data_IF_885018867128
#
_entry.id   IF_885018867128
#
_cell.length_a   1.000
_cell.length_b   1.000
_cell.length_c   1.000
_cell.angle_alpha   90.00
_cell.angle_beta   90.00
_cell.angle_gamma   90.00
#
_symmetry.space_group_name_H-M   'P 1'
#
loop_
_entity.id
_entity.type
_entity.pdbx_description
1 polymer ?
#
# COMPACT_ATOMS: atom_id res chain seq x y z
N UNK A 1 15.15 -43.15 -8.26
CA UNK A 1 14.24 -42.63 -7.18
C UNK A 1 14.54 -41.05 -6.56
N UNK A 2 16.27 -41.54 -6.38
CA UNK A 2 16.62 -40.22 -6.10
C UNK A 2 17.11 -38.95 -6.64
N UNK A 3 16.52 -38.93 -8.26
CA UNK A 3 16.84 -37.75 -9.14
C UNK A 3 15.21 -37.47 -9.14
N UNK A 4 14.48 -37.85 -9.06
CA UNK A 4 13.34 -36.62 -8.90
C UNK A 4 12.74 -36.50 -7.73
N UNK A 5 13.11 -36.60 -6.56
CA UNK A 5 13.34 -35.46 -5.43
C UNK A 5 14.28 -34.25 -5.75
N UNK A 6 15.27 -34.40 -6.37
CA UNK A 6 16.25 -32.84 -6.59
C UNK A 6 15.10 -32.42 -7.70
N UNK A 7 14.66 -32.91 -8.51
CA UNK A 7 13.76 -31.55 -9.47
C UNK A 7 12.28 -31.35 -8.60
N UNK A 8 11.67 -31.92 -8.01
CA UNK A 8 11.05 -31.34 -6.83
C UNK A 8 11.20 -30.00 -6.30
N UNK A 9 12.01 -30.13 -5.65
CA UNK A 9 12.68 -28.67 -4.77
C UNK A 9 12.93 -27.27 -5.64
N UNK A 10 12.92 -27.44 -6.92
CA UNK A 10 13.47 -26.37 -8.15
C UNK A 10 11.86 -25.67 -7.57
N UNK A 11 10.91 -25.90 -7.72
CA UNK A 11 9.89 -25.34 -7.65
C UNK A 11 9.43 -24.65 -6.23
N UNK A 12 9.69 -24.80 -5.57
CA UNK A 12 9.13 -24.06 -4.19
C UNK A 12 9.53 -22.72 -4.55
N UNK A 13 8.75 -21.37 -5.08
CA UNK A 13 8.29 -20.04 -4.97
C UNK A 13 8.80 -19.64 -3.83
N UNK A 14 9.93 -19.16 -3.42
CA UNK A 14 9.43 -18.41 -2.24
C UNK A 14 8.68 -16.98 -2.23
N UNK A 15 7.62 -17.63 -1.88
CA UNK A 15 6.29 -16.44 -1.95
C UNK A 15 7.10 -15.30 -0.65
N UNK A 16 7.36 -14.39 -1.56
CA UNK A 16 8.03 -12.74 -1.26
C UNK A 16 7.25 -12.22 -0.29
N UNK A 17 7.34 -12.51 1.29
CA UNK A 17 5.86 -12.13 2.49
C UNK A 17 6.85 -10.51 2.17
N UNK A 18 5.67 -10.05 2.71
CA UNK A 18 6.23 -8.52 2.45
C UNK A 18 5.93 -7.96 4.01
N UNK A 19 6.62 -7.30 4.38
CA UNK A 19 6.54 -6.72 5.57
C UNK A 19 5.61 -5.17 5.97
N UNK A 20 4.56 -4.73 6.18
CA UNK A 20 4.32 -4.22 6.41
C UNK A 20 3.75 -3.33 8.05
N UNK A 21 3.98 -1.76 8.25
CA UNK A 21 3.37 -1.12 9.39
C UNK A 21 2.11 -1.44 9.22
N UNK A 22 1.24 -2.22 10.45
CA UNK A 22 -0.20 -1.81 10.68
C UNK A 22 -0.48 -0.98 11.69
N UNK A 23 -1.50 -0.20 11.87
CA UNK A 23 -2.02 -0.36 13.45
C UNK A 23 -3.08 -0.85 13.66
N UNK A 24 -2.77 -1.22 15.32
CA UNK A 24 -3.96 -2.34 15.66
C UNK A 24 -4.72 -1.36 16.14
N UNK A 25 -5.69 -1.96 16.95
CA UNK A 25 -6.99 -1.43 17.53
C UNK A 25 -7.01 -0.03 18.41
N UNK A 26 -6.05 -0.12 19.32
CA UNK A 26 -5.47 1.03 20.04
C UNK A 26 -5.13 2.41 19.31
N UNK A 27 -4.50 1.63 18.39
CA UNK A 27 -3.85 3.06 16.75
C UNK A 27 -2.22 2.55 17.09
N UNK A 28 -1.79 1.50 17.79
CA UNK A 28 -0.22 1.56 17.99
C UNK A 28 0.14 1.02 16.97
N UNK A 29 1.53 1.43 16.39
CA UNK A 29 2.22 1.02 15.08
C UNK A 29 2.58 -1.05 15.79
N UNK A 30 2.79 -1.11 14.76
CA UNK A 30 3.26 -2.61 14.37
C UNK A 30 3.50 -2.95 12.99
N UNK A 31 4.51 -4.44 13.31
CA UNK A 31 5.19 -4.58 11.72
C UNK A 31 4.54 -5.79 11.69
N UNK A 32 3.77 -6.09 10.91
CA UNK A 32 3.74 -7.50 9.96
C UNK A 32 3.43 -7.79 8.79
N UNK A 33 4.22 -9.23 9.19
CA UNK A 33 4.28 -10.00 7.82
C UNK A 33 3.39 -10.68 6.93
N UNK A 34 3.11 -10.50 5.59
CA UNK A 34 1.87 -11.46 5.30
C UNK A 34 2.31 -11.84 3.71
N UNK A 35 2.33 -13.12 3.13
CA UNK A 35 2.31 -13.42 1.71
C UNK A 35 1.64 -13.58 0.93
N UNK A 36 0.21 -12.72 1.23
CA UNK A 36 -0.56 -12.63 0.43
C UNK A 36 -0.59 -11.09 -0.09
N UNK A 37 0.02 -9.83 0.86
CA UNK A 37 0.55 -8.94 0.45
C UNK A 37 1.43 -8.34 -0.85
N UNK A 38 0.65 -7.64 -1.93
CA UNK A 38 1.90 -6.96 -2.75
C UNK A 38 2.14 -5.62 -2.19
N UNK A 39 1.39 -4.90 -1.60
CA UNK A 39 1.87 -3.64 -1.50
C UNK A 39 1.37 -3.74 -0.02
N UNK A 40 2.24 -2.22 0.65
CA UNK A 40 2.05 -1.70 1.94
C UNK A 40 1.31 -0.20 1.42
N UNK A 41 0.40 0.12 2.46
CA UNK A 41 -0.43 1.50 2.34
C UNK A 41 0.06 2.49 3.32
N UNK A 42 -0.15 3.45 3.43
CA UNK A 42 -0.39 5.05 4.24
C UNK A 42 -1.26 5.62 3.64
N UNK A 43 -2.23 5.74 4.75
CA UNK A 43 -3.45 6.76 4.65
C UNK A 43 -3.20 8.17 5.37
N UNK A 44 -2.62 9.27 4.72
CA UNK A 44 -1.99 10.79 6.03
C UNK A 44 -3.88 10.79 7.26
N UNK A 45 -2.76 10.84 8.26
CA UNK A 45 -3.50 11.82 9.60
C UNK A 45 -4.39 13.23 9.09
N UNK A 46 -5.51 13.26 9.22
CA UNK A 46 -6.29 15.20 8.99
C UNK A 46 -6.45 15.55 9.89
N UNK A 47 -6.54 16.59 10.31
CA UNK A 47 -7.73 17.44 11.33
C UNK A 47 -9.07 16.56 11.73
N UNK A 48 -9.14 15.53 11.02
CA UNK A 48 -10.60 15.13 11.38
C UNK A 48 -10.64 13.15 11.25
N UNK A 49 -9.40 12.79 10.74
CA UNK A 49 -9.13 11.38 10.91
C UNK A 49 -7.74 11.23 11.16
N UNK A 50 -7.36 10.06 12.32
CA UNK A 50 -6.13 9.52 12.20
C UNK A 50 -5.95 9.04 10.95
N UNK A 51 -4.49 8.67 10.85
CA UNK A 51 -3.40 8.05 9.75
C UNK A 51 -3.81 6.57 10.21
N UNK A 52 -3.36 6.18 8.83
CA UNK A 52 -3.76 4.24 8.69
C UNK A 52 -2.68 3.77 8.02
N UNK A 53 -1.95 2.99 8.36
CA UNK A 53 -0.99 2.01 7.99
C UNK A 53 -2.02 0.45 7.78
N UNK A 54 -1.40 -0.25 7.01
CA UNK A 54 -1.54 -1.84 6.58
C UNK A 54 -1.86 -2.39 5.25
N UNK A 55 -1.20 -3.59 5.20
CA UNK A 55 -0.59 -4.47 4.01
C UNK A 55 -1.99 -4.43 3.28
N UNK A 56 -2.04 -4.36 1.93
CA UNK A 56 -2.56 -4.48 0.70
C UNK A 56 -2.51 -6.31 -0.09
N UNK A 57 -3.52 -7.09 -0.18
CA UNK A 57 -3.58 -8.06 -1.20
C UNK A 57 -4.60 -8.05 -2.85
N UNK A 58 -4.54 -9.59 -2.94
CA UNK A 58 -5.58 -9.47 -4.19
C UNK A 58 -7.07 -9.37 -3.21
N UNK A 59 -6.89 -10.27 -2.50
CA UNK A 59 -8.36 -10.40 -1.35
C UNK A 59 -9.17 -9.07 -0.47
N UNK A 60 -8.19 -8.00 -0.67
CA UNK A 60 -9.20 -6.75 -0.33
C UNK A 60 -9.07 -5.43 -1.36
N UNK A 61 -8.67 -5.54 -2.11
CA UNK A 61 -8.83 -4.30 -3.18
C UNK A 61 -8.51 -5.48 -5.08
N UNK A 62 -8.57 -4.67 -6.09
CA UNK A 62 -8.39 -4.78 -7.23
C UNK A 62 -6.85 -3.99 -7.09
N UNK A 63 -5.76 -4.84 -7.46
CA UNK A 63 -4.53 -4.43 -7.47
C UNK A 63 -3.66 -3.67 -8.84
N UNK A 64 -4.50 -3.75 -9.91
CA UNK A 64 -4.02 -3.85 -11.68
C UNK A 64 -3.77 -2.06 -11.56
N UNK A 65 -3.56 -1.23 -11.06
CA UNK A 65 -3.57 0.21 -11.48
C UNK A 65 -2.40 0.41 -10.62
N UNK A 66 -2.14 -0.27 -9.56
CA UNK A 66 -0.86 0.09 -9.08
C UNK A 66 0.01 -1.30 -9.87
N UNK A 67 -0.01 -2.03 -9.49
CA UNK A 67 0.82 -3.55 -10.49
C UNK A 67 1.27 -2.52 -12.31
N UNK A 68 0.66 -1.79 -12.89
CA UNK A 68 0.74 -1.32 -13.93
C UNK A 68 1.47 -0.18 -13.74
N UNK A 69 1.79 0.58 -12.44
CA UNK A 69 2.51 1.66 -12.12
C UNK A 69 4.15 1.26 -11.92
N UNK A 70 3.65 0.22 -11.05
CA UNK A 70 5.42 -0.44 -10.34
C UNK A 70 6.18 -0.94 -11.61
N UNK A 71 5.00 -2.01 -12.88
CA UNK A 71 5.80 -1.78 -13.76
C UNK A 71 6.76 -1.26 -14.24
N UNK A 72 7.03 0.11 -14.54
CA UNK A 72 7.44 1.24 -15.01
C UNK A 72 8.79 1.02 -14.53
N UNK A 73 8.96 0.53 -13.68
CA UNK A 73 10.54 0.41 -13.01
C UNK A 73 11.58 -0.40 -13.71
N UNK A 74 12.72 0.44 -14.22
CA UNK A 74 13.68 -0.64 -15.08
C UNK A 74 15.18 -0.83 -13.74
N UNK A 75 16.16 -0.77 -14.19
CA UNK A 75 17.09 -1.28 -13.94
C UNK A 75 17.87 -0.10 -13.19
N UNK A 76 17.58 1.20 -13.90
CA UNK A 76 18.02 2.73 -13.58
C UNK A 76 16.95 3.22 -12.44
N UNK A 77 15.93 3.91 -12.73
CA UNK A 77 14.97 3.95 -12.39
C UNK A 77 13.66 3.28 -11.62
N UNK A 78 13.24 3.54 -10.48
CA UNK A 78 12.53 2.47 -9.37
C UNK A 78 11.53 3.23 -9.11
N UNK A 79 9.77 3.03 -9.29
CA UNK A 79 9.20 3.34 -8.36
C UNK A 79 9.06 3.31 -7.12
N UNK A 80 9.05 4.18 -6.29
CA UNK A 80 9.13 3.81 -4.67
C UNK A 80 8.21 3.55 -4.22
N UNK A 81 6.74 4.72 -4.17
CA UNK A 81 6.03 5.02 -4.29
C UNK A 81 4.80 5.69 -5.10
N UNK A 82 3.24 5.42 -4.65
CA UNK A 82 2.51 5.55 -5.85
C UNK A 82 1.39 6.45 -4.74
N UNK A 83 1.16 7.52 -4.83
CA UNK A 83 0.28 8.53 -4.39
C UNK A 83 -1.10 8.85 -5.10
N UNK A 84 -2.29 8.57 -4.33
CA UNK A 84 -3.43 8.80 -5.51
C UNK A 84 -4.60 9.47 -4.58
N UNK A 85 -5.08 10.36 -5.18
CA UNK A 85 -6.20 10.81 -4.48
C UNK A 85 -7.63 10.95 -5.42
N UNK A 86 -8.41 9.76 -4.60
CA UNK A 86 -9.54 9.27 -4.85
C UNK A 86 -10.93 9.56 -4.65
N UNK A 87 -11.83 9.82 -5.66
CA UNK A 87 -13.59 10.27 -5.45
C UNK A 87 -13.77 9.18 -5.14
N UNK A 88 -15.00 8.52 -4.05
CA UNK A 88 -15.76 7.54 -4.21
C UNK A 88 -17.21 8.15 -4.06
N UNK A 89 -17.88 7.91 -5.55
CA UNK A 89 -19.77 8.54 -5.46
C UNK A 89 -20.39 7.46 -5.14
N UNK A 90 -21.04 7.27 -3.85
CA UNK A 90 -21.18 6.26 -2.97
C UNK A 90 -22.94 6.55 -3.55
N UNK A 91 -23.29 7.57 -3.87
CA UNK A 91 -24.24 8.32 -4.39
C UNK A 91 -24.87 7.12 -4.84
N UNK A 92 -24.48 6.67 -6.38
CA UNK A 92 -24.92 5.72 -7.56
C UNK A 92 -25.24 4.33 -6.69
N UNK A 93 -25.11 4.09 -5.57
CA UNK A 93 -25.23 2.64 -4.66
C UNK A 93 -26.18 2.83 -3.81
N UNK A 94 -26.59 4.22 -3.19
CA UNK A 94 -27.49 4.42 -2.50
C UNK A 94 -27.71 5.82 -2.08
N UNK A 95 -29.05 6.41 -2.57
CA UNK A 95 -29.43 7.86 -1.80
C UNK A 95 -28.94 8.49 -0.71
N UNK A 96 -29.10 7.59 0.15
CA UNK A 96 -28.61 7.84 1.41
C UNK A 96 -26.85 7.83 1.85
N UNK A 97 -26.15 7.61 0.62
CA UNK A 97 -24.85 8.03 0.53
C UNK A 97 -23.96 9.27 -0.32
N UNK A 98 -24.98 9.85 -0.29
CA UNK A 98 -25.45 11.27 -1.35
C UNK A 98 -24.17 12.18 -1.48
N UNK A 99 -23.31 12.26 -0.89
CA UNK A 99 -21.93 12.65 -0.49
C UNK A 99 -20.85 11.63 -1.05
N UNK A 100 -20.29 12.79 -2.32
CA UNK A 100 -18.64 11.72 -2.38
C UNK A 100 -18.06 11.81 -1.15
N UNK A 101 -17.11 10.43 -1.20
CA UNK A 101 -16.10 10.29 -0.32
C UNK A 101 -14.89 10.66 -0.91
N UNK A 102 -13.62 11.21 -0.17
CA UNK A 102 -12.77 11.46 -0.96
C UNK A 102 -11.22 10.73 -0.15
N UNK A 103 -10.13 9.83 -0.58
CA UNK A 103 -9.19 9.57 -0.01
C UNK A 103 -7.98 9.60 -0.80
N UNK A 104 -7.25 10.77 0.37
CA UNK A 104 -5.75 10.19 0.08
C UNK A 104 -5.05 9.13 0.53
N UNK A 105 -3.95 8.19 -0.19
CA UNK A 105 -3.48 7.34 0.17
C UNK A 105 -2.16 6.89 -0.59
N UNK A 106 -1.20 6.51 -0.31
CA UNK A 106 0.33 6.15 -1.11
C UNK A 106 0.51 4.65 -0.55
N UNK A 107 0.88 3.79 -1.17
CA UNK A 107 1.16 2.58 -1.45
C UNK A 107 2.56 2.40 -2.27
N UNK A 108 2.75 1.06 -1.65
CA UNK A 108 4.16 1.02 -1.97
C UNK A 108 4.97 -0.50 -1.98
N UNK A 109 5.73 -1.29 -2.96
CA UNK A 109 6.32 -2.41 -2.68
C UNK A 109 7.37 -3.29 -2.22
N UNK A 110 7.76 -3.08 -1.28
CA UNK A 110 9.26 -3.20 -0.50
C UNK A 110 8.79 -3.22 1.19
N UNK A 111 9.42 -3.80 1.70
CA UNK A 111 9.27 -4.06 3.61
C UNK A 111 9.39 -2.51 3.83
N UNK A 112 8.60 -2.67 4.49
CA UNK A 112 8.34 -1.70 5.79
C UNK A 112 8.47 0.03 4.93
N UNK A 113 8.01 -0.15 4.07
CA UNK A 113 7.91 1.18 3.40
C UNK A 113 6.87 2.04 3.60
N UNK A 114 5.89 1.87 4.05
CA UNK A 114 4.75 2.79 4.53
C UNK A 114 4.80 3.03 5.88
N UNK A 115 6.13 3.29 6.29
CA UNK A 115 7.04 4.07 7.46
C UNK A 115 6.24 5.87 7.41
N UNK A 116 5.49 5.50 8.43
CA UNK A 116 4.75 6.94 8.84
C UNK A 116 5.77 8.21 9.02
N UNK A 117 6.96 8.40 9.31
CA UNK A 117 8.12 9.36 9.23
C UNK A 117 8.74 9.11 8.06
N UNK A 118 8.87 8.56 7.16
CA UNK A 118 9.56 8.57 5.40
C UNK A 118 8.38 9.69 4.45
N UNK A 119 6.31 8.98 4.71
CA UNK A 119 6.10 9.37 4.05
C UNK A 119 5.19 10.78 4.94
N UNK A 120 5.48 11.27 6.37
CA UNK A 120 5.09 12.59 6.61
C UNK A 120 5.94 13.82 6.29
N UNK A 121 7.72 13.10 6.10
CA UNK A 121 8.45 13.86 5.52
C UNK A 121 8.14 14.14 4.34
N UNK A 122 7.63 13.56 3.42
CA UNK A 122 7.61 13.92 1.95
C UNK A 122 6.08 14.45 1.80
N UNK A 123 5.00 14.14 2.78
CA UNK A 123 3.71 14.85 2.47
C UNK A 123 4.39 16.47 2.79
N UNK A 124 5.02 16.99 4.05
CA UNK A 124 5.05 18.09 4.50
C UNK A 124 6.03 18.57 3.45
N UNK A 125 6.68 18.33 2.38
CA UNK A 125 7.83 18.43 2.01
C UNK A 125 6.55 19.27 0.95
N UNK A 126 5.64 18.45 0.10
CA UNK A 126 4.86 18.76 -0.82
C UNK A 126 4.05 20.17 -0.03
N UNK A 127 3.57 19.70 1.39
CA UNK A 127 2.22 20.79 1.51
C UNK A 127 3.12 22.53 1.38
N UNK A 128 4.27 22.28 1.85
CA UNK A 128 5.06 23.46 2.11
C UNK A 128 5.68 23.88 0.37
N UNK A 129 5.61 23.39 -0.33
CA UNK A 129 5.98 23.40 -1.32
C UNK A 129 4.38 23.89 -2.73
N UNK A 130 3.67 23.63 -2.03
CA UNK A 130 1.86 24.35 -2.55
C UNK A 130 1.51 25.69 -1.76
N UNK A 131 2.37 25.63 -0.32
CA UNK A 131 1.33 26.39 0.64
C UNK A 131 1.80 28.40 0.01
N UNK A 132 0.80 28.96 -0.45
CA UNK A 132 0.91 30.53 -1.15
C UNK A 132 2.42 31.52 -0.66
#
# INVERSE_FOLDING_TARGET
MLLLIALAAGFIRSSTSLTCYENDSEGNMREVTNDQWSYCAFIPETENSQGKLFGIGPNEESLAGYDQTFQQSDNLYKVLSVCIYEKYELGKLSPRFGRSEFLFRCVCNYDRCNSHQTFKGYLKSVQRDNEP
#
